data_IF_131023807230
#
_entry.id   IF_131023807230
#
_cell.length_a   1.000
_cell.length_b   1.000
_cell.length_c   1.000
_cell.angle_alpha   90.00
_cell.angle_beta   90.00
_cell.angle_gamma   90.00
#
_symmetry.space_group_name_H-M   'P 1'
#
loop_
_entity.id
_entity.type
_entity.pdbx_description
1 polymer ?
#
# COMPACT_ATOMS: atom_id res chain seq x y z
N UNK A 1 10.05 11.92 25.00
CA UNK A 1 11.01 10.95 24.83
C UNK A 1 10.72 9.84 24.24
N UNK A 2 11.61 9.22 23.37
CA UNK A 2 11.83 8.01 22.25
C UNK A 2 10.80 8.37 21.05
N UNK A 3 11.73 8.90 20.08
CA UNK A 3 13.09 8.45 19.32
C UNK A 3 12.64 7.71 17.99
N UNK A 4 11.93 7.66 17.20
CA UNK A 4 12.34 7.18 16.04
C UNK A 4 13.34 7.95 14.99
N UNK A 5 14.24 7.33 15.22
CA UNK A 5 15.59 6.98 14.16
C UNK A 5 15.52 6.16 13.48
N UNK A 6 15.24 6.63 11.82
CA UNK A 6 15.81 5.78 10.62
C UNK A 6 15.12 4.53 10.44
N UNK A 7 14.47 4.32 9.28
CA UNK A 7 14.86 3.41 8.46
C UNK A 7 15.62 4.35 7.03
N UNK A 8 16.44 4.39 7.14
CA UNK A 8 17.00 4.53 6.03
C UNK A 8 17.40 3.37 4.94
N UNK A 9 16.66 3.78 3.66
CA UNK A 9 16.93 3.31 2.86
C UNK A 9 16.74 4.47 1.17
N UNK A 10 17.47 5.47 1.08
CA UNK A 10 17.21 5.88 0.42
C UNK A 10 16.35 5.86 -1.14
N UNK A 11 15.73 6.84 -1.39
CA UNK A 11 15.64 7.89 -2.71
C UNK A 11 14.62 8.43 -2.91
N UNK A 12 15.12 9.89 -2.49
CA UNK A 12 14.23 11.30 -3.27
C UNK A 12 12.97 11.14 -2.96
N UNK A 13 11.86 10.70 -2.15
CA UNK A 13 11.06 11.48 -2.20
C UNK A 13 10.20 11.19 -0.69
N UNK A 14 10.92 12.48 0.23
CA UNK A 14 10.24 12.69 1.40
C UNK A 14 8.88 13.57 1.46
N UNK A 15 7.89 13.26 0.26
CA UNK A 15 6.60 13.82 0.46
C UNK A 15 5.42 13.07 0.83
N UNK A 16 5.61 11.93 0.52
CA UNK A 16 4.57 10.97 0.67
C UNK A 16 4.60 10.35 2.05
N UNK A 17 5.71 10.48 2.41
CA UNK A 17 5.83 9.89 3.92
C UNK A 17 5.31 10.45 5.45
N UNK A 18 5.10 11.70 5.44
CA UNK A 18 4.64 12.80 6.19
C UNK A 18 3.44 13.35 6.40
N UNK A 19 2.81 12.91 4.98
CA UNK A 19 1.48 13.47 5.00
C UNK A 19 0.24 12.87 6.69
N UNK A 20 0.74 11.79 6.94
CA UNK A 20 -0.10 11.01 8.01
C UNK A 20 -0.20 11.95 9.68
N UNK A 21 1.43 12.05 10.04
CA UNK A 21 1.15 12.50 11.18
C UNK A 21 1.47 14.08 11.16
N UNK A 22 0.65 15.17 10.22
CA UNK A 22 0.65 16.73 9.86
C UNK A 22 -0.99 17.03 9.88
N UNK A 23 -2.06 15.70 9.60
CA UNK A 23 -3.11 16.07 8.72
C UNK A 23 -3.72 16.05 10.26
N UNK A 24 -3.54 15.49 11.52
CA UNK A 24 -3.91 15.74 12.90
C UNK A 24 -4.07 16.87 13.61
N UNK A 25 -3.65 18.07 12.65
CA UNK A 25 -3.63 19.35 13.39
C UNK A 25 -5.06 20.09 12.48
N UNK A 26 -5.17 19.70 11.42
CA UNK A 26 -6.34 20.41 10.34
C UNK A 26 -7.77 19.06 10.59
N UNK A 27 -9.11 19.18 11.74
CA UNK A 27 -9.99 18.49 11.89
C UNK A 27 -10.54 17.67 10.17
N UNK A 28 -11.01 19.30 9.35
CA UNK A 28 -11.01 19.11 8.00
C UNK A 28 -10.52 17.89 7.10
N UNK A 29 -8.74 17.89 7.21
CA UNK A 29 -8.32 16.95 6.73
C UNK A 29 -8.70 15.44 6.88
N UNK A 30 -9.36 15.12 8.26
CA UNK A 30 -9.89 13.84 8.26
C UNK A 30 -10.79 13.57 7.81
N UNK A 31 -11.55 13.92 6.90
CA UNK A 31 -12.69 13.44 6.15
C UNK A 31 -12.53 13.67 4.76
N UNK A 32 -11.29 14.10 4.47
CA UNK A 32 -11.03 13.90 2.56
C UNK A 32 -10.18 12.95 2.79
N UNK A 33 -10.37 12.00 1.89
CA UNK A 33 -9.72 10.47 1.41
C UNK A 33 -8.37 11.18 0.71
N UNK A 34 -7.73 9.93 0.90
CA UNK A 34 -6.60 10.51 0.57
C UNK A 34 -6.22 10.91 -0.91
N UNK A 35 -7.41 10.35 -2.12
CA UNK A 35 -6.96 10.73 -3.22
C UNK A 35 -7.33 11.87 -3.53
N UNK A 36 -8.14 12.65 -2.57
CA UNK A 36 -8.46 14.11 -2.63
C UNK A 36 -7.44 14.71 -1.84
N UNK A 37 -6.58 14.50 -1.55
CA UNK A 37 -5.46 15.51 -0.26
C UNK A 37 -4.95 16.49 -1.15
N UNK A 38 -4.54 16.47 -2.28
CA UNK A 38 -3.75 17.02 -3.09
C UNK A 38 -4.58 18.26 -3.71
N UNK A 39 -5.91 18.20 -3.40
CA UNK A 39 -6.77 18.88 -3.69
C UNK A 39 -6.81 20.28 -2.85
N UNK A 40 -6.88 19.63 -1.78
CA UNK A 40 -7.52 20.84 -0.62
C UNK A 40 -5.80 21.47 0.39
N UNK A 41 -4.98 20.50 0.26
CA UNK A 41 -3.80 20.41 0.23
C UNK A 41 -2.52 21.04 -0.48
N UNK A 42 -1.31 21.57 0.12
CA UNK A 42 -0.40 21.62 -0.92
C UNK A 42 0.97 21.45 0.20
N UNK A 43 1.95 21.09 -0.19
CA UNK A 43 3.38 20.87 0.80
C UNK A 43 4.31 22.31 0.81
N UNK A 44 4.55 22.84 1.83
CA UNK A 44 5.02 24.18 1.80
C UNK A 44 7.03 23.12 2.45
N UNK A 45 7.42 23.67 1.18
CA UNK A 45 8.97 23.17 1.45
C UNK A 45 9.59 23.72 2.22
N UNK A 46 9.10 25.02 2.53
CA UNK A 46 9.85 25.67 3.98
C UNK A 46 9.74 25.44 4.93
N UNK A 47 8.25 25.23 5.31
CA UNK A 47 8.13 25.04 6.59
C UNK A 47 7.73 23.35 7.26
N UNK A 48 8.28 22.75 5.78
CA UNK A 48 7.98 21.52 6.04
C UNK A 48 7.00 20.52 5.99
N UNK A 49 5.84 21.36 5.90
CA UNK A 49 4.01 20.90 6.44
C UNK A 49 3.54 20.89 5.24
N UNK A 50 2.34 20.36 5.43
CA UNK A 50 1.26 20.62 4.97
C UNK A 50 0.39 21.45 5.32
N UNK A 51 -0.14 22.72 4.30
CA UNK A 51 -0.99 24.01 4.49
C UNK A 51 -2.07 23.62 3.40
N UNK A 52 -3.29 24.38 4.07
CA UNK A 52 -4.65 24.57 3.39
C UNK A 52 -4.23 25.29 1.87
N UNK A 53 -4.63 24.69 0.31
CA UNK A 53 -4.60 25.49 -0.70
C UNK A 53 -5.15 26.74 -0.98
N UNK A 54 -4.73 27.44 -1.35
CA UNK A 54 -5.22 28.83 -1.54
C UNK A 54 -5.50 29.08 -3.01
N UNK A 55 -5.58 28.36 -3.61
CA UNK A 55 -5.44 29.10 -5.14
C UNK A 55 -5.49 27.65 -6.05
N UNK A 56 -6.31 27.43 -6.97
CA UNK A 56 -5.91 26.50 -8.14
C UNK A 56 -6.86 25.58 -8.20
N UNK A 57 -7.60 24.83 -9.44
CA UNK A 57 -8.04 24.04 -9.93
C UNK A 57 -7.16 23.23 -10.54
N UNK A 58 -6.85 21.79 -9.78
CA UNK A 58 -5.63 21.47 -10.54
C UNK A 58 -6.29 19.70 -10.82
N UNK A 59 -5.56 19.47 -11.79
CA UNK A 59 -5.80 17.77 -12.24
C UNK A 59 -4.57 16.75 -11.75
N UNK A 60 -5.26 16.27 -10.60
CA UNK A 60 -4.40 15.53 -9.31
C UNK A 60 -3.59 14.44 -9.97
N UNK A 61 -1.87 14.41 -9.38
CA UNK A 61 -1.56 13.87 -9.75
C UNK A 61 -0.92 12.93 -8.17
N UNK A 62 -1.34 11.44 -8.17
CA UNK A 62 -1.12 10.85 -6.88
C UNK A 62 0.12 10.36 -7.97
N UNK A 63 1.20 9.88 -6.99
CA UNK A 63 2.37 9.02 -7.52
C UNK A 63 2.27 7.87 -7.37
N UNK A 64 2.39 7.03 -8.42
CA UNK A 64 1.94 5.51 -8.57
C UNK A 64 2.89 4.97 -7.46
N UNK A 65 2.47 4.06 -6.62
CA UNK A 65 3.34 3.12 -5.99
C UNK A 65 3.48 2.00 -6.98
N UNK A 66 4.51 1.07 -7.22
CA UNK A 66 4.85 -0.12 -7.67
C UNK A 66 4.86 -1.03 -6.89
N UNK A 67 4.13 -2.20 -6.80
CA UNK A 67 4.20 -3.77 -5.93
C UNK A 67 5.57 -3.18 -5.56
N UNK A 68 6.51 -3.33 -6.80
CA UNK A 68 7.72 -3.38 -6.13
C UNK A 68 8.38 -2.50 -5.25
N UNK A 69 8.11 -1.47 -4.87
CA UNK A 69 8.24 -0.37 -3.36
C UNK A 69 8.07 -0.99 -2.36
N UNK A 70 7.24 -2.14 -2.14
CA UNK A 70 6.96 -2.76 -0.88
C UNK A 70 6.16 -2.43 0.09
N UNK A 71 6.26 -2.37 1.46
CA UNK A 71 5.64 -1.54 2.58
C UNK A 71 4.87 -0.20 2.06
N UNK A 72 5.73 0.58 1.40
CA UNK A 72 4.86 1.73 0.14
C UNK A 72 3.98 1.54 -0.52
N UNK A 73 3.68 0.50 -1.28
CA UNK A 73 2.48 -0.11 -1.77
C UNK A 73 1.44 0.20 -1.14
N UNK A 74 1.62 -0.80 -0.52
CA UNK A 74 0.64 -1.39 0.87
C UNK A 74 0.31 -0.12 1.72
N UNK A 75 1.38 0.61 2.12
CA UNK A 75 0.67 1.84 3.03
C UNK A 75 -0.25 2.62 2.53
N UNK A 76 0.14 2.83 1.06
CA UNK A 76 -0.59 3.90 -0.05
C UNK A 76 -2.09 2.93 -0.30
N UNK A 77 -2.01 1.72 -0.25
CA UNK A 77 -3.38 1.00 -0.61
C UNK A 77 -4.33 1.30 0.58
N UNK A 78 -3.60 0.71 1.88
CA UNK A 78 -4.66 1.49 2.86
C UNK A 78 -4.80 2.71 3.54
N UNK A 79 -4.13 3.52 2.82
CA UNK A 79 -5.09 4.84 2.52
C UNK A 79 -5.28 5.21 1.75
N UNK A 80 -5.84 4.30 0.68
CA UNK A 80 -6.58 4.54 0.02
C UNK A 80 -8.25 4.35 0.42
N UNK A 81 -8.35 3.42 1.39
CA UNK A 81 -9.72 2.51 1.44
C UNK A 81 -9.85 2.81 3.04
N UNK A 82 -8.91 3.01 3.84
CA UNK A 82 -9.28 3.92 5.29
C UNK A 82 -9.19 5.38 5.78
N UNK A 83 -10.10 6.34 5.27
CA UNK A 83 -9.92 7.44 4.93
C UNK A 83 -10.08 8.05 6.81
N UNK A 84 -10.33 7.31 7.22
CA UNK A 84 -10.82 7.46 8.95
C UNK A 84 -9.28 7.51 10.20
N UNK A 85 -8.36 6.36 9.03
CA UNK A 85 -7.27 6.37 10.11
C UNK A 85 -6.30 7.28 10.48
N UNK A 86 -6.18 7.45 11.87
CA UNK A 86 -5.68 8.74 12.64
C UNK A 86 -4.22 8.54 13.13
N UNK A 87 -3.41 7.18 12.73
CA UNK A 87 -2.15 7.12 12.78
C UNK A 87 -1.73 6.10 12.40
N UNK A 88 -0.38 5.68 12.24
CA UNK A 88 0.08 4.33 11.25
C UNK A 88 -0.53 2.82 12.03
N UNK A 89 -0.65 3.31 13.17
CA UNK A 89 -1.49 1.87 13.92
C UNK A 89 -2.86 1.56 13.70
N UNK A 90 -3.79 2.27 13.18
CA UNK A 90 -5.10 2.40 13.26
C UNK A 90 -5.02 2.02 11.25
N UNK A 91 -4.09 2.30 10.67
CA UNK A 91 -3.99 1.60 9.35
C UNK A 91 -3.73 -0.01 9.47
N UNK A 92 -2.91 -0.22 10.36
CA UNK A 92 -2.39 -1.76 10.75
C UNK A 92 -3.40 -2.49 11.63
N UNK A 93 -4.72 -2.05 12.25
CA UNK A 93 -5.62 -2.15 12.61
C UNK A 93 -6.70 -3.03 12.18
N UNK A 94 -7.15 -3.98 12.45
CA UNK A 94 -8.31 -4.85 11.83
C UNK A 94 -9.50 -4.30 12.38
N UNK A 95 -10.75 -5.08 11.95
CA UNK A 95 -11.80 -5.03 12.45
C UNK A 95 -12.47 -5.53 13.59
N UNK A 96 -11.50 -6.65 14.04
CA UNK A 96 -11.42 -7.29 15.24
C UNK A 96 -10.50 -6.79 16.25
N UNK A 97 -9.97 -5.35 16.31
CA UNK A 97 -8.95 -4.52 16.94
C UNK A 97 -7.65 -5.33 16.84
N UNK A 98 -7.26 -6.43 16.14
CA UNK A 98 -6.31 -6.94 16.17
C UNK A 98 -4.98 -6.22 15.18
N UNK A 99 -3.46 -5.63 15.81
CA UNK A 99 -2.73 -5.21 14.81
C UNK A 99 -2.28 -5.78 14.71
N UNK A 100 -1.74 -5.33 12.95
CA UNK A 100 -0.56 -6.42 12.54
C UNK A 100 0.49 -6.09 12.29
N UNK A 101 1.58 -6.95 11.81
CA UNK A 101 2.95 -5.93 12.18
C UNK A 101 3.36 -5.26 10.95
N UNK A 102 2.97 -5.36 9.91
CA UNK A 102 3.09 -4.90 8.33
C UNK A 102 1.61 -4.06 8.33
N UNK A 103 1.78 -3.35 7.11
CA UNK A 103 1.26 -3.02 5.81
C UNK A 103 0.26 -4.08 5.02
N UNK A 104 1.23 -5.00 4.64
CA UNK A 104 1.35 -6.12 3.53
C UNK A 104 0.04 -6.69 3.94
N UNK A 105 0.71 -7.36 5.46
CA UNK A 105 -0.11 -8.57 6.18
C UNK A 105 -1.93 -7.80 6.26
N UNK A 106 -1.55 -6.59 6.75
CA UNK A 106 -3.10 -5.75 6.80
C UNK A 106 -4.00 -5.52 5.69
N UNK A 107 -3.10 -5.35 4.62
CA UNK A 107 -4.13 -5.34 3.36
C UNK A 107 -4.29 -6.54 2.97
N UNK A 108 -3.52 -7.80 2.82
CA UNK A 108 -3.70 -9.67 2.70
C UNK A 108 -5.31 -9.37 3.45
N UNK A 109 -4.89 -9.07 4.63
CA UNK A 109 -6.04 -9.71 5.97
C UNK A 109 -7.51 -8.81 5.54
N UNK A 110 -7.54 -7.68 4.91
CA UNK A 110 -8.73 -6.82 4.49
C UNK A 110 -9.41 -7.19 3.65
N UNK A 111 -8.36 -8.67 2.52
CA UNK A 111 -9.00 -8.70 1.51
C UNK A 111 -8.84 -7.47 0.10
N UNK A 112 -7.57 -6.54 0.49
CA UNK A 112 -7.04 -5.75 -0.78
C UNK A 112 -6.19 -6.32 -1.41
N UNK A 113 -5.89 -7.12 -1.31
CA UNK A 113 -4.87 -7.82 -2.08
C UNK A 113 -5.34 -9.59 -2.74
N UNK A 114 -5.26 -9.81 -3.40
CA UNK A 114 -5.83 -11.19 -4.05
C UNK A 114 -4.82 -12.00 -3.21
N UNK A 115 -5.49 -13.32 -3.19
CA UNK A 115 -5.18 -14.58 -2.12
C UNK A 115 -4.40 -15.32 -3.59
N UNK A 116 -3.09 -15.91 -3.05
CA UNK A 116 -2.85 -16.56 -4.58
C UNK A 116 -3.46 -17.94 -4.24
N UNK A 117 -4.40 -18.19 -3.41
CA UNK A 117 -5.21 -19.67 -3.15
C UNK A 117 -5.59 -19.77 -4.94
N UNK A 118 -5.91 -18.64 -5.45
CA UNK A 118 -6.47 -19.00 -6.92
C UNK A 118 -5.10 -19.84 -7.98
N UNK A 119 -4.16 -19.45 -7.50
CA UNK A 119 -2.83 -19.79 -8.35
C UNK A 119 -2.63 -21.19 -7.89
N UNK A 120 -2.31 -21.75 -6.34
CA UNK A 120 -2.20 -22.58 -5.83
C UNK A 120 -3.19 -23.82 -6.47
N UNK A 121 -4.36 -23.58 -6.96
CA UNK A 121 -5.79 -24.26 -7.09
C UNK A 121 -5.20 -24.75 -8.70
N UNK A 122 -4.82 -23.55 -9.92
CA UNK A 122 -4.68 -23.61 -10.96
C UNK A 122 -3.41 -24.60 -11.76
N UNK A 123 -2.55 -24.47 -10.33
CA UNK A 123 -1.84 -25.18 -10.66
C UNK A 123 -1.64 -26.64 -10.16
N UNK A 124 -2.41 -26.67 -9.07
CA UNK A 124 -2.60 -28.42 -8.74
C UNK A 124 -3.60 -29.03 -9.87
N UNK A 125 -4.59 -28.28 -10.58
CA UNK A 125 -5.51 -28.51 -11.69
C UNK A 125 -4.30 -29.07 -12.95
N UNK A 126 -3.11 -28.47 -13.16
CA UNK A 126 -2.57 -28.02 -14.53
C UNK A 126 -1.67 -29.13 -13.47
N UNK A 127 -1.04 -29.38 -12.70
CA UNK A 127 -0.38 -31.22 -12.16
C UNK A 127 -1.24 -32.62 -12.80
N UNK A 128 -2.59 -32.27 -12.43
CA UNK A 128 -3.47 -33.71 -12.62
C UNK A 128 -3.33 -33.84 -14.32
N UNK A 129 -2.84 -32.53 -15.72
CA UNK A 129 -3.67 -32.96 -17.06
C UNK A 129 -2.23 -32.54 -17.81
N UNK A 130 -1.05 -31.58 -17.32
CA UNK A 130 -0.40 -30.51 -17.89
C UNK A 130 1.21 -32.04 -17.92
N UNK A 131 2.02 -32.05 -19.00
CA UNK A 131 3.15 -32.04 -18.41
C UNK A 131 4.21 -31.46 -17.84
N UNK A 132 5.44 -31.69 -17.26
CA UNK A 132 5.83 -31.26 -16.27
C UNK A 132 6.70 -29.48 -17.34
N UNK A 133 6.79 -29.08 -18.16
CA UNK A 133 7.19 -27.92 -19.51
C UNK A 133 6.50 -27.29 -19.34
N UNK A 134 4.70 -27.69 -19.50
CA UNK A 134 3.55 -26.85 -19.82
C UNK A 134 3.57 -26.34 -17.93
N UNK A 135 3.79 -26.63 -16.96
CA UNK A 135 3.44 -26.81 -15.56
C UNK A 135 4.36 -25.22 -15.08
N UNK A 136 5.76 -25.11 -15.98
CA UNK A 136 6.51 -24.38 -15.73
C UNK A 136 6.57 -23.19 -16.60
N UNK A 137 5.74 -23.22 -17.53
CA UNK A 137 5.48 -22.34 -18.29
C UNK A 137 4.52 -21.56 -17.56
N UNK A 138 3.53 -22.20 -17.63
CA UNK A 138 2.11 -21.62 -16.44
C UNK A 138 2.59 -20.82 -15.12
N UNK A 139 3.81 -21.54 -14.40
CA UNK A 139 4.41 -21.19 -13.42
C UNK A 139 4.85 -19.59 -13.43
N UNK A 140 5.21 -19.85 -14.55
CA UNK A 140 6.21 -18.48 -14.91
C UNK A 140 5.55 -17.19 -15.66
N UNK A 141 3.91 -17.49 -16.10
CA UNK A 141 3.12 -16.59 -16.78
C UNK A 141 2.46 -16.32 -15.04
N UNK A 142 2.08 -17.04 -14.41
CA UNK A 142 1.70 -16.41 -12.76
C UNK A 142 2.45 -15.09 -12.41
N UNK A 143 4.00 -15.70 -12.40
CA UNK A 143 4.94 -14.48 -11.88
C UNK A 143 4.79 -13.61 -12.58
N UNK A 144 4.86 -13.56 -14.23
CA UNK A 144 5.15 -12.04 -14.76
C UNK A 144 3.79 -11.52 -14.64
N UNK A 145 2.55 -11.84 -15.06
CA UNK A 145 1.50 -11.14 -15.05
C UNK A 145 0.31 -11.39 -13.97
N UNK A 146 0.42 -12.20 -12.91
CA UNK A 146 -0.67 -12.75 -11.43
C UNK A 146 0.10 -11.55 -10.25
N UNK A 147 1.26 -11.25 -10.48
CA UNK A 147 1.84 -10.62 -9.59
C UNK A 147 1.84 -11.34 -8.18
N UNK A 148 1.71 -12.56 -7.71
CA UNK A 148 1.36 -13.06 -6.54
C UNK A 148 1.68 -12.60 -5.73
N UNK A 149 0.92 -12.86 -3.97
CA UNK A 149 1.79 -11.88 -2.70
C UNK A 149 2.59 -13.14 -2.62
N UNK A 150 2.85 -14.33 -2.35
CA UNK A 150 4.00 -14.99 -1.94
C UNK A 150 4.19 -16.14 -3.07
N UNK A 151 4.97 -15.56 -3.85
CA UNK A 151 5.20 -16.66 -5.04
C UNK A 151 6.19 -18.04 -4.92
N UNK A 152 7.21 -17.94 -3.49
CA UNK A 152 7.83 -18.70 -2.98
C UNK A 152 7.24 -19.94 -2.60
N UNK A 153 5.78 -19.94 -1.81
CA UNK A 153 4.61 -20.56 -1.58
C UNK A 153 4.34 -21.12 -2.53
N UNK A 154 4.14 -20.72 -3.92
CA UNK A 154 3.45 -21.79 -5.23
C UNK A 154 4.50 -22.83 -5.46
N UNK A 155 5.84 -22.85 -5.06
CA UNK A 155 6.67 -23.26 -5.91
C UNK A 155 6.32 -24.93 -4.81
N UNK A 156 6.32 -24.35 -3.94
CA UNK A 156 6.47 -25.70 -2.90
C UNK A 156 5.04 -27.23 -3.26
#
# INVERSE_FOLDING_TARGET
MAGLQKAETSDSDHKGTNVYNEITHYVDARTIPYHLFPEHFTWNQTSHTWAPRKKGNVIRRLYRANPAEGERFFLRLLLHHCPDATCYEDLRKLEDGTVCSTFKETAMKRGFLHHDEEWVECLTEAAAIATPTQIRLLFVTILLFCEPSEPAKLWE
#
